data_IF_298747405242
#
_entry.id   IF_298747405242
#
_cell.length_a   1.000
_cell.length_b   1.000
_cell.length_c   1.000
_cell.angle_alpha   90.00
_cell.angle_beta   90.00
_cell.angle_gamma   90.00
#
_symmetry.space_group_name_H-M   'P 1'
#
loop_
_entity.id
_entity.type
_entity.pdbx_description
1 polymer ?
#
# COMPACT_ATOMS: atom_id res chain seq x y z
N UNK A 1 26.79 44.83 21.81
CA UNK A 1 26.86 43.70 22.94
C UNK A 1 25.99 43.41 24.07
N UNK A 2 24.99 42.67 23.90
CA UNK A 2 24.28 42.47 25.67
C UNK A 2 24.71 42.95 26.34
N UNK A 3 24.62 43.41 27.53
CA UNK A 3 25.04 43.76 28.80
C UNK A 3 24.59 43.07 30.19
N UNK A 4 24.69 42.67 31.44
CA UNK A 4 24.08 42.92 32.14
C UNK A 4 24.21 43.58 33.63
N UNK A 5 23.83 44.12 34.69
CA UNK A 5 24.39 44.18 35.42
C UNK A 5 24.79 42.89 36.54
N UNK A 6 25.72 43.30 37.24
CA UNK A 6 26.29 42.20 37.96
C UNK A 6 25.46 42.09 39.80
N UNK A 7 24.77 41.27 39.88
CA UNK A 7 24.21 41.27 41.42
C UNK A 7 24.88 41.70 42.45
N UNK A 8 26.13 41.46 42.95
CA UNK A 8 27.28 41.29 43.78
C UNK A 8 27.64 42.90 43.93
N UNK A 9 27.89 43.61 42.88
CA UNK A 9 28.77 44.51 42.90
C UNK A 9 28.20 45.71 42.28
N UNK A 10 27.18 45.21 41.00
CA UNK A 10 26.82 46.56 40.58
C UNK A 10 27.02 46.76 39.07
N UNK A 11 28.87 46.34 38.93
CA UNK A 11 28.84 46.97 37.87
C UNK A 11 28.52 46.23 36.28
N UNK A 12 28.73 46.82 34.78
CA UNK A 12 28.18 46.61 34.08
C UNK A 12 29.09 45.20 33.18
N UNK A 13 28.35 43.93 33.24
CA UNK A 13 29.45 42.48 32.66
C UNK A 13 28.54 41.98 31.11
N UNK A 14 29.37 41.91 30.44
CA UNK A 14 29.32 41.35 29.03
C UNK A 14 28.39 39.51 29.44
N UNK A 15 27.41 39.59 28.74
CA UNK A 15 26.96 38.39 28.96
C UNK A 15 27.80 37.38 29.00
N UNK A 16 28.92 37.86 27.13
CA UNK A 16 30.00 36.34 27.58
C UNK A 16 30.89 36.53 28.11
N UNK A 17 31.21 37.25 29.19
CA UNK A 17 31.96 36.97 29.97
C UNK A 17 32.05 35.81 31.29
N UNK A 18 33.18 34.75 31.43
CA UNK A 18 33.14 33.91 32.22
C UNK A 18 33.10 33.79 33.78
N UNK A 19 33.38 35.46 34.10
CA UNK A 19 33.47 35.94 35.20
C UNK A 19 33.06 37.67 35.30
N UNK A 20 32.61 38.18 36.25
CA UNK A 20 32.46 39.57 36.30
C UNK A 20 34.18 40.02 36.80
N UNK A 21 34.56 41.23 35.59
CA UNK A 21 36.01 41.39 36.44
C UNK A 21 36.26 42.17 37.39
N UNK A 22 35.50 42.63 38.09
CA UNK A 22 35.21 43.63 39.29
C UNK A 22 35.43 42.72 40.54
N UNK A 23 34.48 41.84 40.34
CA UNK A 23 34.13 41.28 41.59
C UNK A 23 34.43 39.43 42.12
N UNK A 24 34.73 39.29 40.09
CA UNK A 24 35.07 37.68 40.13
C UNK A 24 34.37 36.80 40.07
N UNK A 25 33.05 36.99 40.73
CA UNK A 25 31.99 36.37 40.51
C UNK A 25 31.48 35.27 39.00
N UNK A 26 31.49 34.05 39.01
CA UNK A 26 31.31 33.59 37.57
C UNK A 26 30.17 33.58 37.70
N UNK A 27 30.07 34.13 36.25
CA UNK A 27 28.88 34.51 35.29
C UNK A 27 27.80 33.01 35.16
N UNK A 28 26.25 32.79 35.79
CA UNK A 28 25.76 31.68 35.15
C UNK A 28 26.05 31.75 33.91
N UNK A 29 26.58 30.36 33.62
CA UNK A 29 26.46 30.22 32.45
C UNK A 29 24.90 30.45 31.94
N UNK A 30 24.88 31.73 30.93
CA UNK A 30 23.55 31.77 30.03
C UNK A 30 23.44 30.48 29.00
N UNK A 31 22.36 29.68 29.62
CA UNK A 31 22.50 28.52 28.85
C UNK A 31 21.78 29.23 27.48
N UNK A 32 22.57 29.12 26.46
CA UNK A 32 22.25 29.73 25.48
C UNK A 32 21.38 28.72 24.49
N UNK A 33 20.02 29.31 24.83
CA UNK A 33 18.89 28.63 24.45
C UNK A 33 18.84 28.71 22.94
N UNK A 34 19.56 27.56 22.20
CA UNK A 34 19.54 27.37 21.25
C UNK A 34 18.21 27.74 20.67
N UNK A 35 18.11 28.81 19.57
CA UNK A 35 17.11 28.93 18.69
C UNK A 35 16.23 27.93 18.75
N UNK A 36 14.88 27.32 19.41
CA UNK A 36 14.41 25.97 18.89
C UNK A 36 14.36 25.84 17.74
N UNK A 37 15.23 24.91 17.38
CA UNK A 37 15.24 24.86 15.51
C UNK A 37 13.62 24.75 15.46
N UNK A 38 13.33 25.75 14.24
CA UNK A 38 11.49 25.97 14.33
C UNK A 38 11.00 24.81 14.18
N UNK A 39 10.79 23.79 14.73
CA UNK A 39 10.81 22.53 13.93
C UNK A 39 9.44 23.09 12.90
N UNK A 40 9.86 22.55 11.34
CA UNK A 40 9.40 22.70 9.83
C UNK A 40 8.03 22.01 10.75
N UNK A 41 6.96 22.82 10.31
CA UNK A 41 5.61 21.83 10.97
C UNK A 41 5.46 20.46 10.34
N UNK A 42 6.03 19.70 11.01
CA UNK A 42 5.57 17.89 9.69
C UNK A 42 4.73 18.33 9.29
N UNK A 43 4.22 18.65 8.27
CA UNK A 43 2.72 18.65 7.16
C UNK A 43 1.73 17.66 8.25
N UNK A 44 0.61 17.84 8.77
CA UNK A 44 0.09 17.15 8.89
C UNK A 44 -0.07 15.81 7.52
N UNK A 45 0.06 14.13 7.76
CA UNK A 45 -0.04 13.75 7.09
C UNK A 45 -1.27 13.37 6.83
N UNK A 46 -2.22 13.48 5.55
CA UNK A 46 -3.37 13.85 5.46
C UNK A 46 -3.48 12.64 4.48
N UNK A 47 -4.30 11.85 4.35
CA UNK A 47 -5.39 10.26 3.90
C UNK A 47 -5.98 11.26 2.84
N UNK A 48 -5.40 10.68 1.72
CA UNK A 48 -6.23 11.36 -0.19
C UNK A 48 -7.27 10.24 0.00
N UNK A 49 -6.86 9.05 -0.04
CA UNK A 49 -7.61 7.65 -0.66
C UNK A 49 -7.30 6.63 0.06
N UNK A 50 -8.65 6.46 0.65
CA UNK A 50 -8.34 4.93 1.05
C UNK A 50 -9.34 3.85 0.76
N UNK A 51 -9.02 2.51 0.47
CA UNK A 51 -9.64 1.54 -0.67
C UNK A 51 -8.86 0.28 -0.23
N UNK A 52 -9.75 -0.98 -0.91
CA UNK A 52 -9.38 -2.27 -0.58
C UNK A 52 -9.63 -2.74 -2.09
N UNK A 53 -9.22 -4.03 -2.09
CA UNK A 53 -9.30 -4.75 -3.56
C UNK A 53 -10.86 -4.86 -3.66
N UNK A 54 -11.80 -5.07 -5.11
CA UNK A 54 -12.58 -4.76 -5.28
C UNK A 54 -13.12 -6.57 -5.09
N UNK A 55 -14.17 -6.84 -5.07
CA UNK A 55 -14.79 -8.46 -4.93
C UNK A 55 -14.94 -8.94 -6.55
N UNK A 56 -15.15 -7.67 -7.41
CA UNK A 56 -15.13 -8.22 -8.24
C UNK A 56 -14.28 -8.66 -9.37
N UNK A 57 -12.54 -8.96 -8.33
CA UNK A 57 -11.61 -9.56 -8.90
C UNK A 57 -12.30 -10.90 -9.05
N UNK A 58 -13.49 -11.75 -8.07
CA UNK A 58 -13.49 -12.61 -8.17
C UNK A 58 -14.57 -13.99 -8.82
N UNK A 59 -15.06 -12.31 -9.58
CA UNK A 59 -15.98 -12.59 -11.01
C UNK A 59 -15.35 -14.55 -11.96
N UNK A 60 -14.17 -13.86 -12.21
CA UNK A 60 -13.47 -14.84 -12.99
C UNK A 60 -13.82 -16.09 -12.48
N UNK A 61 -13.06 -16.37 -11.38
CA UNK A 61 -13.18 -17.75 -10.78
C UNK A 61 -14.49 -18.02 -10.49
N UNK A 62 -15.84 -17.38 -10.55
CA UNK A 62 -17.05 -17.28 -10.06
C UNK A 62 -17.23 -18.55 -11.58
N UNK A 63 -16.87 -17.56 -12.63
CA UNK A 63 -17.68 -18.20 -14.28
C UNK A 63 -16.59 -19.28 -14.14
N UNK A 64 -15.38 -19.58 -13.63
CA UNK A 64 -14.89 -20.87 -14.07
C UNK A 64 -15.29 -21.88 -12.92
N UNK A 65 -15.93 -22.00 -11.99
CA UNK A 65 -16.95 -22.82 -10.67
C UNK A 65 -18.00 -23.22 -11.68
N UNK A 66 -18.39 -22.35 -12.06
CA UNK A 66 -20.16 -22.46 -13.16
C UNK A 66 -19.33 -23.40 -14.76
N UNK A 67 -18.26 -22.62 -15.26
CA UNK A 67 -17.94 -23.66 -16.11
C UNK A 67 -17.66 -24.81 -16.03
N UNK A 68 -17.23 -25.09 -15.43
CA UNK A 68 -16.15 -26.56 -14.76
C UNK A 68 -17.54 -27.19 -13.85
N UNK A 69 -18.56 -26.92 -13.56
CA UNK A 69 -20.04 -27.71 -12.77
C UNK A 69 -20.39 -28.32 -14.21
N UNK A 70 -20.34 -27.30 -15.07
CA UNK A 70 -21.31 -27.77 -16.24
C UNK A 70 -20.58 -28.37 -17.60
N UNK A 71 -19.41 -28.02 -17.91
CA UNK A 71 -18.75 -28.54 -18.75
C UNK A 71 -18.43 -30.47 -19.07
N UNK A 72 -17.63 -30.37 -17.45
CA UNK A 72 -17.15 -32.04 -16.99
C UNK A 72 -18.59 -33.03 -17.39
N UNK A 73 -19.87 -32.96 -16.61
CA UNK A 73 -20.60 -33.50 -16.79
C UNK A 73 -21.28 -33.67 -17.86
N UNK A 74 -21.67 -32.69 -18.97
CA UNK A 74 -21.80 -32.76 -20.36
C UNK A 74 -20.97 -33.73 -20.79
N UNK A 75 -19.67 -33.20 -21.04
CA UNK A 75 -18.52 -34.18 -21.95
C UNK A 75 -18.53 -35.61 -21.42
N UNK A 76 -18.77 -35.88 -19.76
CA UNK A 76 -18.94 -37.12 -19.34
C UNK A 76 -20.32 -37.87 -19.63
N UNK A 77 -20.95 -37.28 -20.29
CA UNK A 77 -22.57 -37.78 -20.27
C UNK A 77 -22.34 -37.80 -22.29
N UNK A 78 -21.86 -36.94 -22.58
CA UNK A 78 -21.27 -37.50 -24.26
C UNK A 78 -20.87 -38.80 -24.34
N UNK A 79 -19.31 -38.86 -23.57
CA UNK A 79 -18.62 -39.66 -24.07
C UNK A 79 -19.18 -41.06 -23.39
N UNK A 80 -20.39 -40.93 -22.45
CA UNK A 80 -20.29 -42.22 -22.04
C UNK A 80 -22.27 -42.60 -22.97
N UNK A 81 -22.47 -41.94 -23.70
CA UNK A 81 -23.79 -42.18 -24.70
C UNK A 81 -23.23 -43.00 -25.60
N UNK A 82 -21.73 -42.82 -26.14
CA UNK A 82 -20.65 -43.50 -27.22
C UNK A 82 -20.73 -44.84 -26.92
N UNK A 83 -20.98 -45.18 -25.61
CA UNK A 83 -20.86 -46.54 -25.06
C UNK A 83 -22.19 -47.27 -25.54
N UNK A 84 -22.37 -48.90 -25.96
CA UNK A 84 -22.89 -49.35 -26.32
C UNK A 84 -23.64 -50.48 -24.57
N UNK A 85 -22.93 -50.50 -23.85
CA UNK A 85 -22.42 -51.26 -22.47
C UNK A 85 -23.14 -50.59 -21.62
N UNK A 86 -23.94 -50.91 -20.92
CA UNK A 86 -24.95 -49.89 -19.75
C UNK A 86 -23.92 -50.30 -18.73
N UNK A 87 -22.81 -50.76 -18.21
CA UNK A 87 -22.14 -51.02 -17.10
C UNK A 87 -20.75 -50.00 -17.02
N UNK A 88 -20.48 -50.32 -18.37
CA UNK A 88 -19.54 -49.01 -18.80
C UNK A 88 -19.92 -47.74 -18.59
N UNK A 89 -20.84 -47.63 -19.18
CA UNK A 89 -21.83 -46.08 -19.72
C UNK A 89 -22.19 -45.61 -17.70
N UNK A 90 -22.45 -46.09 -16.71
CA UNK A 90 -22.76 -45.99 -15.73
C UNK A 90 -21.21 -45.91 -14.67
N UNK A 91 -19.84 -46.22 -15.19
CA UNK A 91 -18.92 -46.61 -14.46
C UNK A 91 -18.30 -44.56 -15.23
N UNK A 92 -18.36 -44.38 -16.16
CA UNK A 92 -18.15 -43.08 -17.16
C UNK A 92 -18.62 -41.87 -16.26
N UNK A 93 -19.44 -42.10 -16.15
CA UNK A 93 -20.80 -40.90 -15.50
C UNK A 93 -20.38 -41.16 -14.08
N UNK A 94 -19.99 -42.23 -13.37
CA UNK A 94 -19.84 -41.68 -11.56
C UNK A 94 -18.61 -41.23 -11.28
N UNK A 95 -17.58 -41.29 -12.43
CA UNK A 95 -16.42 -41.12 -12.66
C UNK A 95 -15.81 -39.78 -12.65
N UNK A 96 -17.21 -39.58 -14.07
CA UNK A 96 -16.91 -38.12 -14.36
C UNK A 96 -17.12 -37.11 -13.12
N UNK A 97 -18.66 -37.54 -12.67
CA UNK A 97 -19.16 -37.00 -11.20
C UNK A 97 -18.44 -36.57 -10.09
N UNK A 98 -17.53 -37.70 -9.82
CA UNK A 98 -16.51 -37.52 -8.89
C UNK A 98 -15.20 -36.33 -8.80
N UNK A 99 -14.64 -36.44 -10.38
CA UNK A 99 -13.75 -35.58 -11.29
C UNK A 99 -14.62 -34.13 -10.99
N UNK A 100 -15.79 -33.90 -10.72
CA UNK A 100 -16.42 -32.68 -11.18
C UNK A 100 -16.44 -32.29 -9.27
N UNK A 101 -17.18 -33.49 -9.03
CA UNK A 101 -16.86 -32.87 -7.39
C UNK A 101 -15.60 -31.96 -6.62
N UNK A 102 -14.46 -33.15 -6.48
CA UNK A 102 -12.92 -32.45 -6.31
C UNK A 102 -12.74 -31.11 -7.49
N UNK A 103 -12.89 -31.07 -8.35
CA UNK A 103 -12.32 -29.86 -9.00
C UNK A 103 -13.33 -28.50 -8.72
N UNK A 104 -14.61 -28.70 -8.35
CA UNK A 104 -15.35 -27.84 -7.60
C UNK A 104 -14.90 -27.45 -6.10
N UNK A 105 -14.43 -28.42 -5.58
CA UNK A 105 -14.07 -28.53 -3.91
C UNK A 105 -12.74 -27.66 -4.00
N UNK A 106 -11.84 -27.85 -4.93
CA UNK A 106 -10.35 -27.75 -5.50
C UNK A 106 -10.85 -25.89 -4.93
N UNK A 107 -11.59 -25.21 -6.38
CA UNK A 107 -12.08 -24.44 -6.64
C UNK A 107 -13.02 -23.54 -5.48
N UNK A 108 -14.11 -23.97 -4.91
CA UNK A 108 -14.60 -23.16 -3.48
C UNK A 108 -13.43 -23.09 -3.08
N UNK A 109 -12.56 -23.86 -2.12
CA UNK A 109 -11.00 -23.83 -1.11
C UNK A 109 -10.32 -22.53 -2.02
N UNK A 110 -10.09 -22.39 -2.75
CA UNK A 110 -9.29 -21.48 -3.35
C UNK A 110 -9.72 -19.99 -3.89
N UNK A 111 -10.93 -19.66 -3.85
CA UNK A 111 -12.34 -18.69 -4.17
C UNK A 111 -12.45 -18.62 -2.02
N UNK A 112 -12.59 -18.86 -1.66
CA UNK A 112 -12.54 -19.37 0.04
C UNK A 112 -11.02 -17.76 0.41
N UNK A 113 -10.27 -18.77 0.06
CA UNK A 113 -8.73 -18.31 0.58
C UNK A 113 -8.39 -16.64 -0.24
N UNK A 114 -9.02 -17.00 -1.44
CA UNK A 114 -8.69 -15.14 -2.27
C UNK A 114 -9.65 -14.35 -1.32
N UNK A 115 -10.92 -14.77 -1.28
CA UNK A 115 -11.73 -13.74 -0.61
C UNK A 115 -11.33 -13.48 0.79
N UNK A 116 -11.04 -13.84 1.67
CA UNK A 116 -10.07 -13.86 2.35
C UNK A 116 -9.11 -13.10 2.72
N UNK A 117 -7.93 -13.14 1.58
CA UNK A 117 -7.19 -12.34 0.73
C UNK A 117 -7.79 -10.94 0.82
N UNK A 118 -8.49 -10.79 -0.23
CA UNK A 118 -8.88 -9.54 -0.52
C UNK A 118 -9.32 -8.41 0.98
N UNK A 119 -10.47 -8.90 1.55
CA UNK A 119 -10.79 -8.44 2.87
C UNK A 119 -9.59 -7.87 3.57
N UNK A 120 -8.94 -8.50 4.03
CA UNK A 120 -7.74 -8.60 4.72
C UNK A 120 -6.67 -7.66 4.16
N UNK A 121 -6.63 -6.47 3.18
CA UNK A 121 -5.80 -5.99 2.53
C UNK A 121 -6.63 -4.34 2.29
N UNK A 122 -5.92 -3.71 2.58
CA UNK A 122 -6.13 -2.25 2.81
C UNK A 122 -4.98 -1.60 2.52
N UNK A 123 -5.41 -0.48 1.37
CA UNK A 123 -4.38 0.83 0.62
C UNK A 123 -4.94 1.70 1.19
N UNK A 124 -3.80 2.70 1.36
CA UNK A 124 -4.17 4.03 2.28
C UNK A 124 -2.53 4.93 1.38
N UNK A 125 -3.66 6.00 0.74
CA UNK A 125 -2.42 6.73 0.15
C UNK A 125 -2.79 8.09 0.60
N UNK A 126 -1.42 8.71 1.13
CA UNK A 126 -1.43 9.72 2.03
C UNK A 126 -0.66 11.10 1.02
N UNK A 127 -0.24 12.18 1.76
CA UNK A 127 0.00 12.86 0.62
C UNK A 127 2.00 13.08 0.73
N UNK A 128 2.04 11.74 1.53
CA UNK A 128 3.97 11.65 1.91
C UNK A 128 4.04 10.04 1.38
N UNK A 129 3.32 9.29 1.84
CA UNK A 129 3.38 7.79 1.60
C UNK A 129 2.17 6.84 1.05
N UNK A 130 2.91 5.84 0.47
CA UNK A 130 1.59 4.59 -0.16
C UNK A 130 1.84 3.34 0.94
N UNK A 131 0.64 3.15 1.64
CA UNK A 131 0.75 2.17 2.54
C UNK A 131 -0.36 0.63 2.18
N UNK A 132 0.46 -0.25 2.31
CA UNK A 132 -0.44 -1.11 1.88
C UNK A 132 -0.19 -2.63 2.93
N UNK A 133 -1.61 -2.53 3.80
CA UNK A 133 -1.64 -3.64 4.92
C UNK A 133 -2.43 -4.62 4.48
N UNK A 134 -1.54 -5.65 4.48
CA UNK A 134 -1.88 -6.91 3.97
C UNK A 134 -2.06 -7.83 5.15
N UNK A 135 -3.25 -8.55 5.75
CA UNK A 135 -2.81 -10.11 6.50
C UNK A 135 -4.36 -9.96 7.43
N UNK A 136 -4.41 -11.36 7.83
CA UNK A 136 -5.83 -11.35 8.66
C UNK A 136 -5.11 -11.78 10.15
N UNK A 137 -4.36 -12.83 10.19
CA UNK A 137 -3.73 -13.51 11.48
C UNK A 137 -2.47 -12.43 11.50
N UNK A 138 -2.09 -12.40 10.58
CA UNK A 138 -0.29 -11.84 10.41
C UNK A 138 -0.52 -10.67 9.73
N UNK A 139 -0.45 -9.28 10.40
CA UNK A 139 -0.08 -8.21 9.99
C UNK A 139 0.90 -7.99 9.09
N UNK A 140 0.85 -7.64 7.58
CA UNK A 140 2.14 -6.75 7.12
C UNK A 140 1.86 -5.56 6.62
N UNK A 141 2.45 -4.69 6.99
CA UNK A 141 2.36 -3.01 6.70
C UNK A 141 3.60 -3.13 5.89
N UNK A 142 3.35 -2.75 4.44
CA UNK A 142 4.38 -2.07 3.11
C UNK A 142 3.97 -0.64 3.10
N UNK A 143 5.05 0.02 3.25
CA UNK A 143 5.15 1.66 2.85
C UNK A 143 6.59 2.07 2.09
N UNK A 144 5.70 2.56 0.97
CA UNK A 144 6.44 3.66 0.46
C UNK A 144 6.34 4.72 0.17
N UNK A 145 7.48 5.98 0.65
CA UNK A 145 7.48 6.95 0.34
C UNK A 145 7.16 7.53 -0.95
N UNK A 146 6.36 8.59 -1.86
CA UNK A 146 6.20 9.16 -2.68
C UNK A 146 7.49 9.78 -3.53
N UNK A 147 8.76 10.10 -2.62
CA UNK A 147 9.76 10.64 -3.15
C UNK A 147 10.45 10.07 -3.89
N UNK A 148 10.53 8.32 -3.51
CA UNK A 148 10.82 7.18 -4.52
C UNK A 148 10.21 6.91 -5.44
N UNK A 149 9.19 7.29 -5.60
CA UNK A 149 7.87 6.98 -6.39
C UNK A 149 8.96 6.81 -8.00
N UNK A 150 9.28 6.53 -9.01
CA UNK A 150 9.95 6.72 -10.45
C UNK A 150 8.58 6.75 -11.64
N UNK A 151 8.40 5.55 -11.19
CA UNK A 151 7.04 5.32 -12.39
C UNK A 151 5.67 4.73 -11.76
N UNK A 152 4.58 5.54 -12.66
CA UNK A 152 3.03 4.59 -12.39
C UNK A 152 2.78 4.06 -13.26
N UNK A 153 2.05 2.98 -13.28
CA UNK A 153 1.64 1.90 -14.96
C UNK A 153 0.37 1.52 -14.04
N UNK A 154 -0.65 1.48 -15.16
CA UNK A 154 -1.77 0.24 -14.47
C UNK A 154 -2.06 -0.28 -15.58
N UNK A 155 -2.61 -1.77 -15.58
CA UNK A 155 -3.02 -2.78 -16.51
C UNK A 155 -4.65 -3.12 -16.08
N UNK A 156 -5.24 -2.98 -17.24
CA UNK A 156 -5.94 -3.87 -16.91
C UNK A 156 -6.72 -4.63 -18.42
N UNK A 157 -6.91 -5.93 -17.85
CA UNK A 157 -7.76 -6.91 -18.80
C UNK A 157 -8.83 -6.70 -19.49
N UNK A 158 -9.61 -7.02 -20.78
CA UNK A 158 -10.52 -6.93 -21.31
C UNK A 158 -11.44 -6.89 -20.23
N UNK A 159 -11.58 -8.34 -19.62
CA UNK A 159 -12.45 -8.35 -18.54
C UNK A 159 -12.68 -7.52 -17.31
N UNK A 160 -11.61 -7.13 -16.79
CA UNK A 160 -10.99 -6.02 -15.80
C UNK A 160 -12.19 -4.96 -16.23
N UNK A 161 -11.94 -4.66 -17.76
CA UNK A 161 -11.95 -3.17 -18.07
C UNK A 161 -13.87 -3.63 -18.02
N UNK A 162 -14.36 -4.50 -17.97
CA UNK A 162 -15.72 -4.50 -18.08
C UNK A 162 -16.36 -4.46 -17.01
N UNK A 163 -15.79 -4.68 -15.83
CA UNK A 163 -15.81 -5.11 -14.23
C UNK A 163 -15.32 -3.44 -13.85
N UNK A 164 -14.72 -2.53 -14.28
CA UNK A 164 -14.83 -1.06 -14.16
C UNK A 164 -13.06 -1.56 -12.92
N UNK A 165 -12.55 -2.41 -13.16
CA UNK A 165 -11.31 -2.51 -12.03
C UNK A 165 -9.84 -2.93 -12.85
N UNK A 166 -9.10 -2.65 -11.96
CA UNK A 166 -7.56 -2.60 -12.68
C UNK A 166 -6.65 -2.76 -11.64
N UNK A 167 -5.22 -3.16 -12.09
CA UNK A 167 -4.26 -3.26 -11.14
C UNK A 167 -2.99 -2.09 -11.56
N UNK A 168 -2.73 -1.11 -9.90
CA UNK A 168 -2.03 -0.11 -10.86
C UNK A 168 -0.56 -0.20 -9.51
N UNK A 169 0.60 -0.62 -10.71
CA UNK A 169 1.78 -1.09 -10.58
C UNK A 169 2.55 0.47 -10.02
N UNK A 170 3.41 0.63 -8.82
CA UNK A 170 4.29 1.84 -8.64
C UNK A 170 5.78 1.33 -8.59
N UNK A 171 6.43 1.87 -9.99
CA UNK A 171 8.26 1.34 -9.43
C UNK A 171 9.12 2.53 -8.88
N UNK A 172 9.48 1.64 -7.60
CA UNK A 172 10.03 2.76 -6.84
C UNK A 172 11.82 2.58 -6.80
N UNK A 173 12.55 3.30 -6.53
CA UNK A 173 13.99 3.63 -6.37
C UNK A 173 14.50 2.78 -5.12
N UNK A 174 13.42 2.76 -4.12
CA UNK A 174 13.57 1.80 -2.94
C UNK A 174 14.26 0.42 -3.12
N UNK A 175 15.27 0.39 -2.27
CA UNK A 175 15.78 -0.94 -2.30
C UNK A 175 14.92 -2.26 -1.91
N UNK A 176 14.18 -1.77 -0.57
CA UNK A 176 13.32 -2.21 0.31
C UNK A 176 12.20 -2.89 -0.72
N UNK A 177 11.60 -1.92 -1.68
CA UNK A 177 9.96 -2.12 -1.95
C UNK A 177 10.29 -1.53 -3.88
N UNK A 178 11.14 -2.52 -4.47
CA UNK A 178 11.55 -2.14 -5.89
C UNK A 178 10.39 -1.83 -6.81
N UNK A 179 9.46 -2.76 -6.53
CA UNK A 179 7.61 -2.65 -7.41
C UNK A 179 6.59 -2.75 -6.34
N UNK A 180 5.54 -1.60 -6.22
CA UNK A 180 4.27 -2.17 -5.21
C UNK A 180 3.07 -2.02 -6.18
N UNK A 181 2.14 -3.49 -6.08
CA UNK A 181 1.36 -3.17 -7.06
C UNK A 181 -0.50 -3.26 -6.17
N UNK A 182 -1.27 -2.42 -6.48
CA UNK A 182 -2.52 -1.86 -5.81
C UNK A 182 -3.14 -3.11 -6.75
N UNK A 183 -4.10 -4.05 -6.30
CA UNK A 183 -4.89 -5.04 -7.02
C UNK A 183 -5.82 -4.77 -7.10
N UNK A 184 -6.77 -4.84 -7.86
CA UNK A 184 -8.24 -4.99 -8.45
C UNK A 184 -8.58 -3.74 -7.66
N UNK A 185 -8.27 -2.63 -8.14
CA UNK A 185 -8.85 -1.51 -7.56
C UNK A 185 -10.03 -1.07 -8.52
N UNK A 186 -11.14 -0.07 -8.06
CA UNK A 186 -12.00 0.59 -8.87
C UNK A 186 -11.12 1.49 -9.42
N UNK A 187 -11.42 2.17 -10.49
CA UNK A 187 -11.23 3.79 -11.53
C UNK A 187 -9.57 3.60 -11.42
N UNK A 188 -8.90 2.37 -11.48
CA UNK A 188 -7.37 2.90 -11.71
C UNK A 188 -6.33 3.76 -12.27
N UNK A 189 -7.31 4.12 -13.52
CA UNK A 189 -6.75 5.32 -13.97
C UNK A 189 -6.66 6.65 -13.16
N UNK A 190 -7.59 7.21 -11.98
CA UNK A 190 -8.31 8.12 -11.37
C UNK A 190 -6.89 7.57 -10.23
N UNK A 191 -7.14 6.66 -9.56
CA UNK A 191 -5.96 6.46 -8.74
C UNK A 191 -4.14 6.37 -9.04
N UNK A 192 -3.80 6.25 -9.80
CA UNK A 192 -2.57 6.16 -10.76
C UNK A 192 -2.59 7.29 -11.14
N UNK A 193 -3.62 8.59 -11.36
CA UNK A 193 -2.98 10.12 -11.72
C UNK A 193 -3.07 10.53 -10.21
N UNK A 194 -3.72 10.45 -9.16
CA UNK A 194 -3.51 11.03 -7.83
C UNK A 194 -1.69 10.56 -7.41
N UNK A 195 -1.83 9.32 -7.42
CA UNK A 195 -0.15 8.74 -7.25
C UNK A 195 0.61 9.93 -8.02
N UNK A 196 0.87 9.91 -8.84
CA UNK A 196 1.80 10.36 -9.81
C UNK A 196 1.80 12.43 -9.53
N UNK A 197 0.19 12.74 -9.47
CA UNK A 197 0.28 14.30 -9.38
C UNK A 197 1.25 14.37 -7.91
N UNK A 198 1.09 13.66 -6.75
CA UNK A 198 1.38 13.83 -5.56
C UNK A 198 3.09 13.44 -5.63
N UNK A 199 3.18 12.40 -5.79
CA UNK A 199 4.53 11.84 -6.29
C UNK A 199 5.74 13.17 -7.09
N UNK A 200 5.03 13.59 -7.89
CA UNK A 200 5.43 14.73 -9.08
C UNK A 200 6.11 16.19 -7.85
N UNK A 201 4.78 16.65 -6.95
CA UNK A 201 4.23 17.80 -6.06
C UNK A 201 5.58 17.79 -4.83
N UNK A 202 5.68 15.63 -4.63
CA UNK A 202 7.08 16.23 -3.34
C UNK A 202 8.11 16.11 -3.93
N UNK A 203 8.64 15.82 -5.26
CA UNK A 203 9.67 15.74 -6.02
C UNK A 203 9.53 17.26 -5.71
N UNK A 204 9.43 17.88 -6.74
CA UNK A 204 9.78 19.12 -6.64
C UNK A 204 9.65 20.16 -5.65
N UNK A 205 9.38 19.67 -4.78
CA UNK A 205 9.73 20.81 -3.07
C UNK A 205 10.79 20.31 -3.06
N UNK A 206 11.59 19.15 -2.88
CA UNK A 206 12.81 18.68 -2.34
C UNK A 206 13.82 19.39 -3.00
N UNK A 207 13.62 20.01 -4.62
CA UNK A 207 14.66 20.64 -5.61
C UNK A 207 14.48 21.94 -4.92
N UNK A 208 13.80 23.08 -4.71
CA UNK A 208 13.77 24.00 -3.44
C UNK A 208 14.01 24.11 -2.40
N UNK A 209 13.56 23.03 -1.48
CA UNK A 209 14.65 22.89 -0.27
C UNK A 209 16.42 22.75 -0.52
N UNK A 210 16.98 21.90 -1.27
CA UNK A 210 18.12 22.01 -1.36
C UNK A 210 19.02 22.93 -2.45
N UNK A 211 18.37 24.14 -2.91
CA UNK A 211 18.91 25.19 -3.93
C UNK A 211 19.09 26.41 -2.97
N UNK A 212 18.66 26.24 -1.44
CA UNK A 212 18.70 27.12 -0.27
C UNK A 212 19.70 26.80 0.97
#
# INVERSE_FOLDING_TARGET
MPVITCPDCGHDVSTMAAACPHCGRPSPPVAYAAPAAAATPAMAEETLWRGSPSWRVLVGRIVAIILTAILIPVAAGFIASQTNELEMSSRISKIGWLIVAIAVFWQVVTFLIVMVRLQSTIYTITNQRVMIERGLLSKSLNEIDLRYIDDTQFFQSIADRLLGIGNVTMISSDRAFPTAVLQGIVKPREIRELIRARAYQVSQRQLFTRAT
#
